data_IF_385670070942
#
_entry.id   IF_385670070942
#
_cell.length_a   1.000
_cell.length_b   1.000
_cell.length_c   1.000
_cell.angle_alpha   90.00
_cell.angle_beta   90.00
_cell.angle_gamma   90.00
#
_symmetry.space_group_name_H-M   'P 1'
#
loop_
_entity.id
_entity.type
_entity.pdbx_description
1 polymer ?
#
# COMPACT_ATOMS: atom_id res chain seq x y z
N UNK A 1 2.36 1.26 17.78
CA UNK A 1 1.91 1.13 16.95
C UNK A 1 2.80 2.25 15.88
N UNK A 2 3.43 1.85 14.56
CA UNK A 2 3.92 2.98 13.85
C UNK A 2 2.74 3.44 12.88
N UNK A 3 3.59 4.74 11.68
CA UNK A 3 2.49 5.45 11.28
C UNK A 3 3.13 5.67 9.31
N UNK A 4 2.17 5.69 8.65
CA UNK A 4 2.58 6.01 7.29
C UNK A 4 1.86 6.60 6.22
N UNK A 5 2.36 7.40 5.33
CA UNK A 5 1.27 7.92 4.63
C UNK A 5 0.95 7.24 3.30
N UNK A 6 -0.22 7.52 2.28
CA UNK A 6 -0.46 6.73 1.38
C UNK A 6 -0.93 7.85 0.32
N UNK A 7 -0.70 7.62 -1.41
CA UNK A 7 -0.72 8.34 -2.31
C UNK A 7 -1.13 7.62 -3.32
N UNK A 8 -2.22 7.89 -4.01
CA UNK A 8 -3.36 7.55 -5.41
C UNK A 8 -2.77 8.52 -6.10
N UNK A 9 -2.08 9.51 -6.16
CA UNK A 9 -1.95 11.19 -7.01
C UNK A 9 -3.47 11.33 -7.82
N UNK A 10 -4.87 10.91 -6.96
CA UNK A 10 -6.07 11.32 -7.63
C UNK A 10 -5.86 12.77 -8.20
N UNK A 11 -6.64 12.97 -9.37
CA UNK A 11 -6.99 13.82 -10.23
C UNK A 11 -8.10 14.62 -10.59
N UNK A 12 -9.75 15.36 -9.93
CA UNK A 12 -10.37 15.42 -10.34
C UNK A 12 -10.63 15.92 -11.51
N UNK A 13 -12.06 16.17 -11.90
CA UNK A 13 -12.40 17.12 -13.06
C UNK A 13 -13.02 17.97 -12.90
N UNK A 14 -12.52 19.55 -13.65
CA UNK A 14 -12.24 19.32 -14.77
C UNK A 14 -10.56 19.22 -14.94
N UNK A 15 -9.69 18.85 -16.12
CA UNK A 15 -8.71 18.38 -16.10
C UNK A 15 -8.34 19.92 -16.51
N UNK A 16 -7.26 20.81 -16.23
CA UNK A 16 -5.97 21.56 -16.81
C UNK A 16 -4.96 21.00 -16.59
N UNK A 17 -4.08 21.79 -17.44
CA UNK A 17 -2.56 21.99 -17.72
C UNK A 17 -1.81 21.49 -16.68
N UNK A 18 -2.17 22.19 -14.99
CA UNK A 18 -1.62 22.38 -13.62
C UNK A 18 -2.83 20.87 -13.21
N UNK A 19 -3.18 20.49 -13.01
CA UNK A 19 -4.11 19.47 -11.85
C UNK A 19 -3.23 18.40 -11.71
N UNK A 20 -2.29 17.76 -12.98
CA UNK A 20 -1.40 16.63 -12.83
C UNK A 20 -0.61 17.21 -11.82
N UNK A 21 -0.10 18.03 -12.04
CA UNK A 21 1.34 18.84 -11.91
C UNK A 21 1.44 19.31 -10.07
N UNK A 22 -0.22 20.33 -9.81
CA UNK A 22 -0.35 20.28 -8.23
C UNK A 22 -0.48 19.12 -7.59
N UNK A 23 -1.35 17.95 -8.25
CA UNK A 23 -1.65 17.03 -7.15
C UNK A 23 -0.04 16.57 -6.81
N UNK A 24 0.64 15.66 -7.92
CA UNK A 24 2.49 15.52 -7.52
C UNK A 24 2.83 16.25 -6.84
N UNK A 25 3.14 17.74 -6.92
CA UNK A 25 3.45 18.74 -5.91
C UNK A 25 3.08 18.25 -4.23
N UNK A 26 1.66 18.88 -4.60
CA UNK A 26 0.87 18.79 -3.31
C UNK A 26 1.20 17.10 -2.40
N UNK A 27 1.70 16.16 -2.87
CA UNK A 27 1.72 14.76 -2.76
C UNK A 27 3.11 14.86 -2.05
N UNK A 28 4.11 15.41 -2.79
CA UNK A 28 5.70 15.63 -2.70
C UNK A 28 6.18 16.38 -1.01
N UNK A 29 4.86 17.43 -1.33
CA UNK A 29 5.00 18.67 0.12
C UNK A 29 4.76 17.80 1.38
N UNK A 30 3.61 16.88 1.02
CA UNK A 30 2.63 16.17 2.16
C UNK A 30 4.28 14.92 2.49
N UNK A 31 4.29 14.29 1.41
CA UNK A 31 5.91 13.42 2.17
C UNK A 31 7.48 14.30 3.05
N UNK A 32 7.56 15.23 2.51
CA UNK A 32 8.51 16.24 2.86
C UNK A 32 7.90 16.35 4.37
N UNK A 33 6.63 16.75 4.42
CA UNK A 33 6.66 16.66 5.87
C UNK A 33 6.65 15.88 6.89
N UNK A 34 5.76 14.63 6.29
CA UNK A 34 5.81 13.36 6.95
C UNK A 34 6.84 12.85 7.56
N UNK A 35 8.13 13.09 6.52
CA UNK A 35 9.77 12.70 6.95
C UNK A 35 9.91 13.68 8.15
N UNK A 36 9.40 14.81 8.05
CA UNK A 36 10.01 16.15 8.91
C UNK A 36 9.03 15.65 10.38
N UNK A 37 8.30 15.48 10.35
CA UNK A 37 7.36 15.36 11.39
C UNK A 37 7.50 13.67 11.92
N UNK A 38 8.47 12.90 11.84
CA UNK A 38 8.60 11.39 12.20
C UNK A 38 7.68 10.14 11.81
N UNK A 39 6.65 10.24 10.33
CA UNK A 39 6.05 8.99 10.41
C UNK A 39 7.01 8.28 9.65
N UNK A 40 6.64 7.23 9.83
CA UNK A 40 7.69 5.83 9.51
C UNK A 40 7.88 5.36 7.74
N UNK A 41 6.14 5.85 7.43
CA UNK A 41 6.01 4.88 5.58
C UNK A 41 5.64 6.30 4.99
N UNK A 42 5.59 6.29 3.36
CA UNK A 42 5.01 7.12 2.53
C UNK A 42 4.82 5.57 1.67
N UNK A 43 3.91 6.04 1.11
CA UNK A 43 3.66 4.56 0.10
C UNK A 43 3.10 5.08 -1.03
N UNK A 44 3.17 4.56 -2.30
CA UNK A 44 1.94 5.17 -3.64
C UNK A 44 1.79 4.01 -4.24
N UNK A 45 0.43 3.84 -4.57
CA UNK A 45 -0.27 2.82 -5.53
C UNK A 45 0.49 2.64 -6.69
N UNK A 46 -0.01 1.69 -7.38
CA UNK A 46 0.31 1.37 -9.28
C UNK A 46 -0.89 0.94 -9.53
N UNK A 47 -1.45 2.14 -10.01
CA UNK A 47 -2.88 2.22 -10.81
C UNK A 47 -2.95 2.92 -12.65
N UNK A 48 -3.68 2.26 -13.44
CA UNK A 48 -3.75 2.49 -14.68
C UNK A 48 -5.54 2.79 -15.53
N UNK A 49 -6.01 3.87 -15.92
CA UNK A 49 -6.84 4.21 -16.64
C UNK A 49 -7.70 4.24 -15.70
N UNK A 50 -7.44 4.69 -14.19
CA UNK A 50 -8.85 5.29 -13.21
C UNK A 50 -8.85 6.83 -13.11
N UNK A 51 -9.24 7.10 -14.60
CA UNK A 51 -9.45 8.27 -14.14
C UNK A 51 -8.99 9.36 -13.05
N UNK A 52 -9.74 9.90 -12.26
CA UNK A 52 -9.90 10.70 -11.34
C UNK A 52 -9.30 10.32 -9.79
N UNK A 53 -9.47 8.82 -10.09
CA UNK A 53 -9.34 8.05 -8.76
C UNK A 53 -7.78 8.13 -8.73
N UNK A 54 -6.91 7.67 -9.85
CA UNK A 54 -5.27 7.74 -9.38
C UNK A 54 -4.54 7.83 -11.24
N UNK A 55 -3.89 8.63 -10.83
CA UNK A 55 -2.43 8.94 -11.93
C UNK A 55 -1.19 8.45 -11.53
N UNK A 56 -1.19 7.75 -10.40
CA UNK A 56 0.09 6.94 -10.27
C UNK A 56 0.13 5.36 -11.00
N UNK A 57 0.75 5.82 -11.99
CA UNK A 57 0.83 4.96 -12.93
C UNK A 57 2.43 4.17 -13.03
N UNK A 58 3.21 4.97 -12.78
CA UNK A 58 4.62 4.83 -12.53
C UNK A 58 5.03 5.18 -10.77
N UNK A 59 4.67 4.37 -10.21
CA UNK A 59 4.82 4.64 -8.22
C UNK A 59 6.28 4.84 -8.46
N UNK A 60 7.35 4.32 -8.75
CA UNK A 60 8.95 4.25 -8.30
C UNK A 60 9.24 5.31 -9.36
N UNK A 61 8.49 5.83 -9.87
CA UNK A 61 8.79 7.52 -10.33
C UNK A 61 8.87 8.82 -9.25
N UNK A 62 8.07 8.49 -8.30
CA UNK A 62 7.44 9.31 -7.61
C UNK A 62 8.38 9.05 -6.38
N UNK A 63 8.32 8.25 -5.98
CA UNK A 63 8.76 7.53 -4.70
C UNK A 63 10.42 7.50 -4.83
N UNK A 64 11.09 7.85 -6.59
CA UNK A 64 12.20 8.33 -6.34
C UNK A 64 12.50 9.97 -5.84
N UNK A 65 11.58 10.75 -6.45
CA UNK A 65 11.56 12.09 -6.00
C UNK A 65 11.16 11.93 -4.84
N UNK A 66 10.60 10.97 -4.15
CA UNK A 66 10.41 11.16 -2.67
C UNK A 66 11.94 10.94 -1.74
N UNK A 67 12.75 9.89 -2.38
CA UNK A 67 13.53 9.65 -1.76
C UNK A 67 15.05 10.65 -1.86
N UNK A 68 14.77 11.57 -2.89
CA UNK A 68 15.65 12.64 -2.97
C UNK A 68 15.06 13.91 -1.96
N UNK A 69 14.08 13.82 -1.71
CA UNK A 69 13.89 14.83 -0.98
C UNK A 69 13.88 14.68 0.68
N UNK A 70 13.39 13.65 0.95
CA UNK A 70 13.76 12.90 2.55
C UNK A 70 14.76 11.73 2.87
N UNK A 71 14.55 11.77 4.24
CA UNK A 71 16.16 11.60 5.07
C UNK A 71 15.27 10.02 5.59
N UNK A 72 14.54 9.65 6.19
CA UNK A 72 14.13 8.91 6.90
C UNK A 72 13.51 8.19 6.48
N UNK A 73 11.71 8.37 6.04
CA UNK A 73 10.86 7.31 5.93
C UNK A 73 11.05 6.70 5.07
N UNK A 74 10.45 5.34 5.38
CA UNK A 74 10.72 4.35 4.08
C UNK A 74 9.75 4.65 3.11
N UNK A 75 10.50 3.79 1.81
CA UNK A 75 9.48 4.33 0.36
C UNK A 75 8.89 2.89 0.25
N UNK A 76 7.36 2.94 -0.28
CA UNK A 76 6.83 1.80 -0.48
C UNK A 76 6.26 1.59 -1.53
N UNK A 77 6.20 0.65 -2.21
CA UNK A 77 4.86 0.65 -3.33
C UNK A 77 4.13 -0.65 -2.40
N UNK A 78 2.36 0.43 -2.42
CA UNK A 78 1.19 -0.03 -2.28
C UNK A 78 0.05 -0.37 -3.76
N UNK A 79 0.75 -0.66 -4.24
CA UNK A 79 1.78 -1.86 -4.53
C UNK A 79 2.26 -1.79 -5.98
N UNK A 80 3.47 -2.49 -5.95
CA UNK A 80 3.89 -2.91 -8.07
C UNK A 80 2.72 -4.34 -8.18
N UNK A 81 2.43 -4.06 -9.70
CA UNK A 81 1.60 -5.31 -10.18
C UNK A 81 2.82 -6.76 -10.85
N UNK A 82 2.18 -7.31 -10.53
CA UNK A 82 3.42 -8.14 -10.67
C UNK A 82 2.07 -9.39 -11.74
N UNK A 83 2.00 -8.72 -12.88
CA UNK A 83 1.55 -9.46 -14.29
C UNK A 83 1.63 -9.14 -15.20
N UNK A 84 2.73 -10.03 -16.46
CA UNK A 84 3.58 -9.96 -17.63
C UNK A 84 2.60 -9.26 -18.16
N UNK A 85 1.06 -8.54 -18.32
CA UNK A 85 1.44 -7.25 -19.07
C UNK A 85 1.61 -6.04 -18.92
N UNK A 86 1.83 -5.82 -17.59
CA UNK A 86 2.29 -4.85 -16.62
C UNK A 86 3.65 -4.65 -16.48
N UNK A 87 4.59 -5.51 -16.36
CA UNK A 87 5.69 -5.51 -16.24
C UNK A 87 6.16 -6.88 -16.33
N UNK A 88 7.59 -6.90 -16.79
CA UNK A 88 7.76 -8.55 -16.40
C UNK A 88 8.90 -8.61 -14.84
N UNK A 89 9.30 -9.74 -14.15
CA UNK A 89 9.76 -9.57 -13.16
C UNK A 89 11.51 -9.49 -12.90
N UNK A 90 12.01 -9.12 -14.46
CA UNK A 90 12.90 -8.73 -14.49
C UNK A 90 13.15 -7.57 -14.42
N UNK A 91 12.24 -6.44 -14.74
CA UNK A 91 12.25 -5.28 -14.76
C UNK A 91 11.79 -4.78 -13.27
N UNK A 92 10.68 -5.29 -12.81
CA UNK A 92 10.36 -5.39 -11.33
C UNK A 92 11.53 -5.39 -10.60
N UNK A 93 12.01 -6.45 -10.84
CA UNK A 93 13.67 -6.20 -9.73
C UNK A 93 14.76 -5.69 -10.21
N UNK A 94 15.53 -4.86 -11.05
CA UNK A 94 15.57 -3.82 -11.24
C UNK A 94 15.26 -2.84 -11.41
N UNK A 95 14.41 -2.52 -10.89
CA UNK A 95 13.39 -0.70 -10.86
C UNK A 95 13.46 -1.12 -9.04
N UNK A 96 12.68 -1.68 -8.85
CA UNK A 96 12.93 -1.65 -7.10
C UNK A 96 14.49 -1.67 -6.57
N UNK A 97 15.39 -2.37 -7.15
CA UNK A 97 17.28 -2.41 -6.54
C UNK A 97 17.40 -0.99 -6.97
N UNK A 98 17.13 -0.73 -7.90
CA UNK A 98 17.44 0.99 -7.99
C UNK A 98 16.96 2.02 -7.31
N UNK A 99 15.91 2.17 -7.01
CA UNK A 99 14.82 2.93 -5.87
C UNK A 99 15.44 2.46 -4.82
N UNK A 100 16.13 1.05 -4.47
CA UNK A 100 16.56 0.84 -2.88
C UNK A 100 18.00 1.54 -3.19
N UNK A 101 18.84 1.29 -3.58
CA UNK A 101 20.14 2.41 -3.81
C UNK A 101 19.86 3.90 -3.97
N UNK A 102 19.19 4.19 -4.75
CA UNK A 102 18.70 5.89 -4.58
C UNK A 102 18.21 6.35 -3.20
N UNK A 103 17.21 5.32 -1.91
CA UNK A 103 16.88 5.60 -1.20
C UNK A 103 17.89 5.54 -0.04
N UNK A 104 19.06 4.88 -0.06
CA UNK A 104 19.96 4.35 0.78
C UNK A 104 19.42 2.96 1.69
N UNK A 105 18.49 2.61 1.48
CA UNK A 105 17.87 1.04 1.65
C UNK A 105 16.55 1.82 2.82
N UNK A 106 15.89 2.64 1.93
CA UNK A 106 14.51 2.99 2.86
C UNK A 106 13.54 1.99 1.89
N UNK A 107 13.55 1.44 0.98
CA UNK A 107 12.60 0.59 0.18
C UNK A 107 11.51 -0.52 0.91
N UNK A 108 10.53 -0.64 0.38
CA UNK A 108 9.49 -1.73 1.04
C UNK A 108 8.90 -2.02 -0.36
N UNK A 109 8.96 -3.39 -0.67
CA UNK A 109 8.19 -3.76 -1.99
C UNK A 109 7.17 -4.45 -1.93
N UNK A 110 6.55 -3.90 -1.64
CA UNK A 110 4.53 -4.17 -1.93
C UNK A 110 4.16 -4.67 -3.33
N UNK A 111 3.64 -5.96 -3.20
CA UNK A 111 3.44 -6.46 -4.88
C UNK A 111 1.80 -6.88 -4.55
N UNK A 112 1.23 -6.98 -5.94
CA UNK A 112 -0.15 -7.10 -6.31
C UNK A 112 -0.55 -8.01 -7.51
N UNK A 113 -1.88 -8.04 -7.70
CA UNK A 113 -2.14 -8.52 -9.11
C UNK A 113 -3.01 -8.04 -10.13
N UNK A 114 -3.73 -6.42 -9.82
CA UNK A 114 -5.02 -5.56 -10.06
C UNK A 114 -5.85 -6.02 -9.31
N UNK A 115 -6.82 -5.17 -9.14
CA UNK A 115 -8.34 -5.78 -8.73
C UNK A 115 -9.09 -5.40 -9.72
N UNK A 116 -9.09 -4.30 -10.75
CA UNK A 116 -10.25 -3.71 -11.69
C UNK A 116 -10.35 -4.31 -12.90
N UNK A 117 -11.70 -4.66 -13.54
CA UNK A 117 -12.16 -4.77 -14.75
C UNK A 117 -11.11 -3.91 -15.72
N UNK A 118 -11.40 -2.69 -15.34
CA UNK A 118 -10.73 -1.32 -16.45
C UNK A 118 -9.15 -1.51 -16.47
N UNK A 119 -8.27 -1.75 -15.09
CA UNK A 119 -7.32 -2.22 -15.68
C UNK A 119 -6.82 -3.27 -16.00
N UNK A 120 -7.38 -4.46 -15.82
CA UNK A 120 -6.90 -5.25 -16.69
C UNK A 120 -7.07 -5.64 -18.33
N UNK A 121 -8.51 -5.55 -18.41
CA UNK A 121 -8.72 -5.05 -19.77
C UNK A 121 -8.37 -4.72 -20.23
N UNK A 122 -7.83 -3.00 -19.97
CA UNK A 122 -6.69 -2.15 -20.58
C UNK A 122 -5.58 -2.58 -20.55
N UNK A 123 -5.39 -3.47 -20.14
CA UNK A 123 -4.01 -3.94 -20.05
C UNK A 123 -3.77 -5.43 -20.80
N UNK A 124 -5.05 -5.82 -21.30
CA UNK A 124 -5.14 -6.85 -22.07
C UNK A 124 -4.60 -8.13 -21.15
N UNK A 125 -4.79 -7.97 -19.78
CA UNK A 125 -4.53 -8.79 -18.80
C UNK A 125 -5.77 -9.97 -18.27
N UNK A 126 -5.63 -11.50 -18.61
CA UNK A 126 -6.10 -12.33 -18.50
C UNK A 126 -6.99 -12.52 -16.60
N UNK A 127 -7.75 -11.93 -16.09
CA UNK A 127 -7.95 -12.25 -14.64
C UNK A 127 -8.25 -13.71 -13.90
N UNK A 128 -8.18 -14.66 -14.47
CA UNK A 128 -7.95 -15.76 -14.01
C UNK A 128 -6.26 -16.49 -14.18
N UNK A 129 -5.72 -15.84 -14.85
CA UNK A 129 -4.44 -15.99 -14.82
C UNK A 129 -3.51 -14.94 -13.90
N UNK A 130 -4.34 -14.01 -13.57
CA UNK A 130 -3.31 -13.49 -12.50
C UNK A 130 -2.75 -13.77 -11.46
N UNK A 131 -3.66 -14.43 -10.56
CA UNK A 131 -3.04 -15.33 -9.17
C UNK A 131 -2.03 -16.04 -9.20
N UNK A 132 -1.72 -16.78 -10.25
CA UNK A 132 -1.03 -17.81 -10.35
C UNK A 132 0.57 -17.13 -11.36
N UNK A 133 0.71 -15.63 -11.96
CA UNK A 133 1.62 -15.04 -12.66
C UNK A 133 1.93 -14.31 -11.26
N UNK A 134 1.34 -13.72 -10.17
CA UNK A 134 1.74 -12.87 -9.16
C UNK A 134 2.54 -14.29 -8.38
N UNK A 135 2.08 -15.41 -8.06
CA UNK A 135 3.07 -16.48 -7.33
C UNK A 135 4.25 -16.63 -7.98
N UNK A 136 4.22 -16.72 -8.82
CA UNK A 136 5.68 -17.36 -9.82
C UNK A 136 6.67 -15.90 -10.01
N UNK A 137 5.68 -14.70 -9.86
CA UNK A 137 6.77 -13.47 -10.09
C UNK A 137 7.33 -13.44 -8.26
N UNK A 138 6.57 -13.38 -7.28
CA UNK A 138 6.94 -13.14 -6.29
C UNK A 138 8.26 -14.16 -5.54
N UNK A 139 8.08 -15.26 -6.52
CA UNK A 139 9.06 -16.01 -5.99
C UNK A 139 10.33 -16.15 -6.97
N UNK A 140 10.45 -15.30 -7.77
CA UNK A 140 11.81 -14.92 -8.73
C UNK A 140 12.18 -13.66 -8.31
N UNK A 141 11.77 -12.98 -8.20
CA UNK A 141 12.12 -11.89 -7.57
C UNK A 141 13.42 -11.49 -6.51
N UNK A 142 13.41 -12.24 -5.73
CA UNK A 142 13.64 -12.50 -4.24
C UNK A 142 15.05 -13.21 -4.92
N UNK A 143 14.78 -13.78 -5.81
CA UNK A 143 16.26 -14.74 -6.19
C UNK A 143 16.88 -13.60 -7.31
N UNK A 144 16.26 -12.64 -7.65
CA UNK A 144 17.36 -11.94 -8.70
C UNK A 144 18.04 -10.71 -8.07
N UNK A 145 17.35 -10.88 -6.63
CA UNK A 145 18.49 -10.00 -6.30
C UNK A 145 19.42 -10.25 -5.45
N UNK A 146 19.50 -11.39 -5.35
CA UNK A 146 20.42 -12.10 -4.04
C UNK A 146 21.46 -13.47 -4.52
N UNK A 147 21.10 -13.94 -5.62
CA UNK A 147 21.51 -14.61 -6.63
C UNK A 147 22.85 -13.69 -8.03
N UNK A 148 23.68 -14.18 -7.97
CA UNK A 148 24.57 -13.62 -8.81
C UNK A 148 24.54 -13.61 -10.34
N UNK A 149 23.98 -14.38 -10.61
CA UNK A 149 23.35 -14.98 -11.60
C UNK A 149 22.21 -15.93 -11.49
N UNK A 150 21.28 -15.47 -12.10
CA UNK A 150 20.21 -16.43 -12.37
C UNK A 150 19.37 -16.71 -13.72
N UNK A 151 19.19 -18.24 -13.63
CA UNK A 151 18.11 -18.52 -14.73
C UNK A 151 16.68 -19.02 -14.36
N UNK A 152 15.57 -18.99 -15.17
CA UNK A 152 14.59 -19.73 -14.86
C UNK A 152 14.19 -19.89 -16.08
N UNK A 153 13.03 -21.26 -15.45
CA UNK A 153 12.13 -21.89 -16.57
C UNK A 153 10.58 -22.30 -16.07
N UNK A 154 9.64 -21.15 -15.80
CA UNK A 154 8.28 -21.07 -15.47
C UNK A 154 7.19 -21.52 -15.99
N UNK A 155 5.85 -20.93 -15.90
CA UNK A 155 4.99 -21.38 -16.89
C UNK A 155 4.38 -19.79 -17.38
N UNK A 156 4.47 -18.81 -17.02
CA UNK A 156 4.55 -17.60 -17.30
C UNK A 156 5.63 -16.44 -17.44
N UNK A 157 6.68 -16.88 -16.84
CA UNK A 157 8.13 -16.22 -17.17
C UNK A 157 9.21 -17.04 -17.34
N UNK A 158 10.27 -16.66 -18.12
CA UNK A 158 11.29 -17.93 -18.32
C UNK A 158 12.70 -16.67 -18.82
N UNK A 159 13.65 -16.86 -18.45
CA UNK A 159 15.24 -16.32 -18.67
C UNK A 159 16.31 -17.23 -19.15
N UNK A 160 17.18 -17.10 -19.45
CA UNK A 160 18.39 -17.80 -19.62
C UNK A 160 19.41 -16.72 -18.31
N UNK A 161 20.48 -18.15 -18.31
CA UNK A 161 20.82 -17.48 -16.91
C UNK A 161 21.89 -16.05 -17.37
N UNK A 162 21.22 -15.31 -16.45
CA UNK A 162 21.88 -13.60 -16.68
C UNK A 162 22.19 -12.81 -15.18
N UNK A 163 23.08 -12.14 -14.97
CA UNK A 163 23.28 -11.16 -14.08
C UNK A 163 21.82 -10.21 -13.85
N UNK A 164 21.31 -10.23 -13.42
CA UNK A 164 20.01 -9.06 -12.86
C UNK A 164 20.81 -7.55 -11.84
N UNK A 165 20.96 -7.04 -12.48
CA UNK A 165 21.48 -5.77 -12.03
C UNK A 165 20.56 -4.38 -12.37
N UNK A 166 21.11 -3.49 -11.31
CA UNK A 166 21.88 -3.45 -10.17
C UNK A 166 21.07 -4.41 -8.87
N UNK A 167 21.99 -4.53 -7.82
CA UNK A 167 21.30 -5.09 -6.38
C UNK A 167 21.09 -4.67 -5.24
N UNK A 168 20.11 -4.59 -4.86
CA UNK A 168 19.61 -3.97 -3.53
C UNK A 168 20.67 -3.52 -2.60
N UNK A 169 20.66 -2.56 -2.54
CA UNK A 169 21.45 -1.86 -1.22
C UNK A 169 21.25 -2.65 0.05
N UNK A 170 19.90 -3.00 0.54
CA UNK A 170 19.57 -3.97 1.50
C UNK A 170 19.79 -5.13 1.52
N UNK A 171 20.12 -5.91 2.78
CA UNK A 171 20.38 -7.23 2.59
C UNK A 171 19.60 -8.21 3.77
N UNK A 172 19.58 -8.98 2.89
CA UNK A 172 19.41 -10.08 2.09
C UNK A 172 19.02 -9.16 0.59
N UNK A 173 17.79 -8.75 0.91
CA UNK A 173 16.55 -8.02 0.00
C UNK A 173 16.03 -6.99 0.42
N UNK A 174 15.56 -5.92 0.17
CA UNK A 174 14.26 -5.41 0.50
C UNK A 174 13.06 -5.98 0.95
N UNK A 175 12.23 -5.73 2.19
CA UNK A 175 10.81 -6.00 2.70
C UNK A 175 9.99 -6.23 1.75
N UNK A 176 9.51 -7.41 1.33
CA UNK A 176 8.51 -8.02 0.70
C UNK A 176 6.97 -7.71 1.22
N UNK A 177 5.70 -7.45 0.72
CA UNK A 177 4.50 -7.35 1.16
C UNK A 177 3.34 -7.63 -0.14
N UNK A 178 2.56 -8.25 0.09
CA UNK A 178 0.95 -7.85 -0.61
C UNK A 178 0.09 -7.50 0.01
N UNK A 179 -0.89 -6.86 -0.97
CA UNK A 179 -2.22 -6.32 -0.82
C UNK A 179 -2.87 -6.78 -0.29
N UNK A 180 -3.34 -7.10 1.03
CA UNK A 180 -4.55 -8.48 0.95
C UNK A 180 -5.89 -7.18 1.41
N UNK A 181 -6.55 -7.30 -0.29
CA UNK A 181 -7.67 -6.54 -0.44
C UNK A 181 -8.83 -7.28 -0.88
N UNK A 182 -8.86 -8.85 -1.09
CA UNK A 182 -9.94 -9.48 -1.18
C UNK A 182 -9.81 -11.13 -0.44
N UNK A 183 -10.66 -11.82 -0.20
CA UNK A 183 -10.77 -12.54 1.25
C UNK A 183 -10.15 -13.46 0.38
N UNK A 184 -9.40 -14.15 1.59
CA UNK A 184 -8.08 -15.46 1.28
C UNK A 184 -6.58 -14.67 0.74
N UNK A 185 -6.59 -13.48 0.30
CA UNK A 185 -5.00 -13.56 0.24
C UNK A 185 -4.29 -13.13 1.64
N UNK A 186 -4.89 -12.79 2.45
CA UNK A 186 -4.07 -13.05 4.27
C UNK A 186 -3.62 -14.21 4.22
N UNK A 187 -4.25 -15.44 3.56
CA UNK A 187 -3.02 -16.76 3.76
C UNK A 187 -2.31 -16.63 2.81
N UNK A 188 -2.53 -15.81 1.48
CA UNK A 188 -1.27 -15.95 0.58
C UNK A 188 -0.33 -15.37 0.99
N UNK A 189 -0.04 -14.08 1.63
CA UNK A 189 0.62 -13.61 2.06
C UNK A 189 1.40 -14.03 3.55
N UNK A 190 0.24 -15.08 4.48
CA UNK A 190 1.28 -15.77 5.47
C UNK A 190 1.72 -17.01 5.09
N UNK A 191 1.72 -17.57 3.83
CA UNK A 191 2.28 -18.73 3.70
C UNK A 191 3.34 -18.30 2.93
N UNK A 192 3.94 -17.30 2.35
CA UNK A 192 5.03 -16.75 1.67
C UNK A 192 5.54 -15.59 2.45
N UNK A 193 5.53 -16.01 4.24
CA UNK A 193 5.87 -15.38 5.01
C UNK A 193 6.11 -13.35 4.09
N UNK A 194 5.32 -13.22 3.85
CA UNK A 194 5.37 -11.64 2.79
C UNK A 194 4.35 -10.85 4.00
N UNK A 195 4.49 -9.96 4.27
CA UNK A 195 3.80 -8.65 5.26
C UNK A 195 2.54 -8.28 4.14
N UNK A 196 1.90 -7.95 5.44
CA UNK A 196 0.56 -7.96 4.87
C UNK A 196 -0.03 -6.51 5.07
N UNK A 197 -0.19 -5.87 3.88
CA UNK A 197 -0.68 -4.27 3.05
C UNK A 197 -2.51 -4.67 2.82
N UNK A 198 -3.04 -4.22 4.18
CA UNK A 198 -4.81 -4.31 4.48
C UNK A 198 -5.40 -2.89 3.70
N UNK A 199 -6.86 -2.98 4.28
CA UNK A 199 -7.70 -1.69 3.98
C UNK A 199 -7.87 -2.05 5.32
N UNK A 200 -8.70 -0.93 6.00
CA UNK A 200 -9.32 -0.62 7.44
C UNK A 200 -10.83 -0.70 7.08
N UNK A 201 -11.24 -0.90 5.57
CA UNK A 201 -12.39 -0.77 5.16
C UNK A 201 -13.28 -1.86 5.38
N UNK A 202 -14.83 -1.74 6.03
CA UNK A 202 -15.53 -3.22 6.50
C UNK A 202 -15.24 -2.83 8.54
N UNK A 203 -16.19 -3.67 8.80
CA UNK A 203 -16.26 -3.99 10.29
C UNK A 203 -14.98 -4.09 10.86
N UNK A 204 -14.59 -3.61 12.12
CA UNK A 204 -13.26 -4.02 13.24
C UNK A 204 -13.48 -5.46 13.65
N UNK A 205 -14.82 -6.19 13.34
CA UNK A 205 -14.77 -8.06 13.21
C UNK A 205 -14.31 -8.31 12.89
N UNK A 206 -14.19 -8.25 11.23
CA UNK A 206 -13.81 -8.84 9.81
C UNK A 206 -12.32 -8.63 9.52
N UNK A 207 -12.06 -7.25 9.97
CA UNK A 207 -10.62 -7.46 10.13
C UNK A 207 -9.73 -7.78 11.12
N UNK A 208 -10.40 -7.99 12.54
CA UNK A 208 -9.83 -8.71 13.31
C UNK A 208 -9.26 -10.43 12.60
N UNK A 209 -10.68 -10.47 12.33
CA UNK A 209 -10.46 -12.08 12.04
C UNK A 209 -9.27 -12.39 10.81
N UNK A 210 -9.07 -11.27 9.90
CA UNK A 210 -8.41 -11.51 8.63
C UNK A 210 -6.99 -11.03 9.44
N UNK A 211 -6.65 -10.45 9.77
CA UNK A 211 -5.51 -10.45 11.02
C UNK A 211 -4.89 -11.65 12.17
N UNK A 212 -5.98 -11.91 12.32
CA UNK A 212 -5.92 -13.17 13.48
C UNK A 212 -5.43 -14.48 12.66
N UNK A 213 -6.02 -14.67 11.51
CA UNK A 213 -5.79 -15.98 10.30
C UNK A 213 -4.25 -15.56 10.11
N UNK A 214 -4.18 -14.59 9.39
CA UNK A 214 -3.00 -13.99 9.09
C UNK A 214 -1.43 -14.30 9.92
N UNK A 215 -1.88 -13.64 11.57
CA UNK A 215 -0.56 -14.20 12.66
C UNK A 215 -0.79 -15.48 12.64
N UNK A 216 -1.78 -16.08 12.65
CA UNK A 216 -1.65 -17.51 12.93
C UNK A 216 -0.92 -18.70 11.90
N UNK A 217 -0.94 -18.11 10.64
CA UNK A 217 -0.25 -19.18 9.12
C UNK A 217 1.08 -18.76 9.47
N UNK A 218 1.49 -17.73 9.20
CA UNK A 218 3.01 -16.53 9.10
C UNK A 218 3.87 -17.44 10.21
N UNK A 219 3.73 -18.18 11.19
CA UNK A 219 4.56 -18.96 12.26
C UNK A 219 5.20 -20.39 11.92
N UNK A 220 4.27 -20.72 10.57
CA UNK A 220 4.81 -22.19 9.72
C UNK A 220 4.82 -21.85 8.60
N UNK A 221 4.96 -20.48 7.39
CA UNK A 221 5.26 -20.45 6.18
C UNK A 221 6.50 -20.68 5.88
N UNK A 222 6.63 -21.03 4.60
CA UNK A 222 7.54 -21.70 3.61
C UNK A 222 7.60 -19.57 2.96
N UNK A 223 8.96 -19.32 3.47
CA UNK A 223 9.22 -18.19 2.83
C UNK A 223 9.51 -17.86 1.30
N UNK A 224 9.08 -16.72 0.68
CA UNK A 224 9.51 -16.84 -0.43
C UNK A 224 10.83 -15.94 -0.95
N UNK A 225 11.06 -14.86 0.27
CA UNK A 225 12.73 -14.40 0.08
C UNK A 225 13.25 -15.43 1.07
N UNK A 226 14.76 -14.29 1.69
CA UNK A 226 15.54 -14.96 2.98
C UNK A 226 15.25 -14.86 3.81
N UNK A 227 14.10 -14.30 4.51
CA UNK A 227 13.57 -13.70 5.46
C UNK A 227 11.86 -13.88 5.75
N UNK A 228 11.33 -13.86 7.12
CA UNK A 228 9.81 -13.86 6.69
C UNK A 228 9.58 -12.32 7.25
N UNK A 229 8.82 -11.75 6.43
CA UNK A 229 8.57 -10.02 6.94
C UNK A 229 7.33 -10.34 7.47
N UNK A 230 6.61 -10.72 8.89
CA UNK A 230 5.52 -11.35 9.60
C UNK A 230 4.86 -9.44 9.91
N UNK A 231 5.12 -8.43 9.42
CA UNK A 231 4.33 -7.17 9.25
C UNK A 231 2.82 -6.95 9.23
N UNK A 232 2.15 -5.97 10.02
CA UNK A 232 0.64 -5.99 9.65
C UNK A 232 0.16 -4.36 9.39
N UNK A 233 0.37 -3.95 8.34
CA UNK A 233 -0.18 -2.23 7.97
C UNK A 233 -1.56 -3.09 7.86
N UNK A 234 -2.27 -1.55 7.81
CA UNK A 234 -3.73 -1.30 7.12
C UNK A 234 -3.54 0.13 7.32
N UNK A 235 -4.42 0.38 5.80
CA UNK A 235 -4.79 1.34 4.90
C UNK A 235 -5.98 1.93 5.67
N UNK A 236 -6.08 3.80 6.20
CA UNK A 236 -7.00 4.04 6.45
C UNK A 236 -7.22 5.40 6.17
N UNK A 237 -8.61 6.25 5.78
CA UNK A 237 -8.36 7.65 5.54
C UNK A 237 -8.07 8.38 6.67
N UNK A 238 -7.44 9.56 6.88
CA UNK A 238 -7.59 10.55 7.63
C UNK A 238 -7.90 11.76 7.40
N UNK A 239 -8.34 11.98 8.56
CA UNK A 239 -8.27 14.01 8.89
C UNK A 239 -8.98 14.06 9.91
N UNK A 240 -7.53 14.88 10.63
CA UNK A 240 -7.32 15.37 11.88
C UNK A 240 -7.74 16.88 12.05
N UNK A 241 -8.57 17.02 13.06
CA UNK A 241 -9.01 18.62 13.42
C UNK A 241 -9.22 18.70 14.90
N UNK A 242 -8.95 19.91 15.47
CA UNK A 242 -9.52 20.05 16.86
C UNK A 242 -10.81 20.12 17.25
N UNK A 243 -11.49 20.30 16.00
CA UNK A 243 -13.02 20.34 16.28
C UNK A 243 -13.28 18.88 15.57
N UNK A 244 -14.27 18.45 16.33
CA UNK A 244 -14.62 16.72 15.69
C UNK A 244 -15.97 17.33 14.87
N UNK A 245 -16.73 17.96 14.62
CA UNK A 245 -17.31 18.30 14.26
C UNK A 245 -16.85 18.72 12.37
N UNK A 246 -16.04 19.80 12.68
CA UNK A 246 -15.60 20.20 11.37
C UNK A 246 -14.38 18.92 10.53
N UNK A 247 -13.75 17.76 11.64
CA UNK A 247 -13.45 17.17 10.72
C UNK A 247 -14.42 15.89 10.22
N UNK A 248 -15.23 15.48 11.16
CA UNK A 248 -17.11 14.52 10.30
C UNK A 248 -17.38 15.41 8.76
N UNK A 249 -17.36 16.94 9.05
CA UNK A 249 -17.84 17.49 7.85
C UNK A 249 -17.01 16.94 6.56
N UNK A 250 -15.65 17.19 7.50
CA UNK A 250 -14.82 16.78 5.78
C UNK A 250 -14.60 15.33 5.37
N UNK A 251 -15.28 14.00 6.33
CA UNK A 251 -15.22 12.98 6.47
C UNK A 251 -16.15 12.79 5.29
N UNK A 252 -17.34 13.28 5.68
CA UNK A 252 -18.64 13.33 5.01
C UNK A 252 -18.29 13.68 3.43
N UNK A 253 -17.27 14.96 3.19
CA UNK A 253 -17.12 15.04 1.77
C UNK A 253 -16.25 14.61 0.99
N UNK A 254 -14.68 13.70 1.82
CA UNK A 254 -14.30 13.01 1.15
C UNK A 254 -14.90 11.41 1.01
N UNK A 255 -16.12 11.05 1.70
CA UNK A 255 -16.51 9.89 1.36
C UNK A 255 -17.81 9.88 0.03
N UNK A 256 -18.05 11.33 0.20
CA UNK A 256 -18.94 11.78 -0.94
C UNK A 256 -18.77 11.63 -2.20
N UNK A 257 -17.14 12.33 -2.46
CA UNK A 257 -16.33 12.61 -3.56
C UNK A 257 -15.80 10.75 -3.67
N UNK A 258 -15.72 10.04 -2.64
CA UNK A 258 -14.75 9.17 -3.35
C UNK A 258 -15.64 7.83 -3.75
N UNK A 259 -17.23 7.79 -3.06
CA UNK A 259 -18.06 6.73 -3.50
C UNK A 259 -18.13 6.62 -4.93
N UNK A 260 -18.83 7.78 -6.03
CA UNK A 260 -18.66 7.61 -7.39
C UNK A 260 -17.58 6.33 -7.77
N UNK A 261 -16.47 7.03 -7.75
CA UNK A 261 -15.12 7.23 -8.04
C UNK A 261 -14.37 5.27 -7.85
N UNK A 262 -15.16 4.79 -6.27
CA UNK A 262 -14.47 3.12 -6.01
C UNK A 262 -16.42 2.73 -7.01
N UNK A 263 -17.10 2.72 -7.84
CA UNK A 263 -17.25 2.31 -8.85
C UNK A 263 -16.96 1.68 -9.75
N UNK A 264 -16.07 2.23 -10.01
CA UNK A 264 -14.64 1.63 -11.21
C UNK A 264 -13.98 0.47 -10.78
N UNK A 265 -13.45 0.62 -9.50
CA UNK A 265 -13.68 -0.95 -8.75
C UNK A 265 -14.54 -2.24 -9.13
N UNK A 266 -15.62 -2.03 -9.28
CA UNK A 266 -16.57 -3.17 -9.26
C UNK A 266 -16.65 -3.44 -11.00
N UNK A 267 -16.34 -4.80 -11.68
CA UNK A 267 -16.56 -5.44 -12.50
C UNK A 267 -18.51 -5.29 -13.12
N UNK A 268 -18.27 -5.02 -14.68
CA UNK A 268 -19.26 -4.53 -14.74
C UNK A 268 -20.54 -6.37 -15.12
N UNK A 269 -21.81 -6.29 -14.94
CA UNK A 269 -22.21 -7.81 -15.06
C UNK A 269 -21.81 -8.68 -16.57
N UNK A 270 -21.42 -8.10 -17.36
CA UNK A 270 -21.25 -8.65 -18.64
C UNK A 270 -19.71 -8.80 -18.73
N UNK A 271 -18.88 -8.49 -17.89
CA UNK A 271 -17.44 -8.49 -17.22
C UNK A 271 -16.96 -9.24 -15.90
N UNK A 272 -18.16 -9.79 -15.43
CA UNK A 272 -17.95 -10.62 -14.27
C UNK A 272 -17.15 -11.96 -14.45
N UNK A 273 -16.30 -12.82 -14.02
CA UNK A 273 -15.76 -13.81 -14.39
C UNK A 273 -17.21 -14.94 -13.73
N UNK A 274 -17.02 -16.25 -14.22
CA UNK A 274 -18.16 -17.32 -14.19
C UNK A 274 -18.15 -17.47 -12.56
N UNK A 275 -16.67 -17.42 -12.26
CA UNK A 275 -17.05 -17.56 -10.42
C UNK A 275 -17.26 -16.46 -9.42
N UNK A 276 -18.30 -16.41 -8.64
CA UNK A 276 -18.64 -15.67 -7.22
C UNK A 276 -17.22 -15.68 -6.62
N UNK A 277 -16.92 -14.47 -6.07
CA UNK A 277 -16.01 -14.31 -5.21
C UNK A 277 -14.65 -13.57 -5.19
N UNK A 278 -14.38 -13.40 -6.29
CA UNK A 278 -13.44 -12.10 -7.21
C UNK A 278 -13.94 -10.91 -6.87
N UNK A 279 -12.96 -10.27 -6.04
CA UNK A 279 -13.08 -8.42 -6.03
C UNK A 279 -14.47 -8.10 -5.18
N UNK A 280 -15.47 -8.98 -4.98
CA UNK A 280 -16.83 -8.39 -4.52
C UNK A 280 -16.82 -7.54 -2.81
N UNK A 281 -15.80 -8.44 -2.08
CA UNK A 281 -16.08 -8.48 -0.77
C UNK A 281 -15.76 -7.03 -0.33
N UNK A 282 -14.26 -6.38 -0.09
CA UNK A 282 -14.20 -5.00 0.71
C UNK A 282 -14.87 -4.17 -0.54
N UNK A 283 -14.77 -3.90 -1.56
CA UNK A 283 -15.17 -3.02 -2.18
C UNK A 283 -16.32 -2.30 -2.41
N UNK A 284 -16.97 -3.66 -2.11
CA UNK A 284 -18.34 -3.84 -2.54
C UNK A 284 -19.66 -3.26 -1.22
N UNK A 285 -18.94 -3.02 -0.29
CA UNK A 285 -19.07 -2.76 0.97
C UNK A 285 -19.36 -1.22 0.70
N UNK A 286 -18.47 -0.81 0.16
CA UNK A 286 -18.22 0.47 -0.27
C UNK A 286 -19.27 1.51 -1.14
N UNK A 287 -20.04 0.55 -1.71
CA UNK A 287 -21.21 0.42 -2.91
C UNK A 287 -22.32 0.70 -1.91
N UNK A 288 -22.47 0.04 -0.44
CA UNK A 288 -24.08 -0.49 -0.51
C UNK A 288 -23.87 0.75 0.90
N UNK A 289 -23.53 1.13 0.94
CA UNK A 289 -23.50 2.25 2.38
C UNK A 289 -23.76 3.93 1.88
N UNK A 290 -25.30 3.69 1.97
CA UNK A 290 -26.15 5.11 2.19
C UNK A 290 -25.56 5.40 3.35
N UNK A 291 -25.55 7.20 3.51
CA UNK A 291 -25.14 7.71 5.13
C UNK A 291 -23.86 7.83 5.47
N UNK A 292 -23.29 8.33 6.28
CA UNK A 292 -21.68 8.82 6.80
C UNK A 292 -20.76 7.54 6.86
N UNK A 293 -19.61 7.77 6.76
CA UNK A 293 -18.79 6.48 7.20
C UNK A 293 -19.28 6.08 8.39
N UNK A 294 -18.96 4.99 9.33
CA UNK A 294 -18.93 4.36 10.34
C UNK A 294 -18.07 4.90 11.41
N UNK A 295 -18.29 5.26 12.17
CA UNK A 295 -16.94 5.91 13.43
C UNK A 295 -16.49 4.99 14.46
N UNK A 296 -16.82 3.74 14.04
CA UNK A 296 -16.12 2.55 14.38
C UNK A 296 -14.75 2.05 13.29
N UNK A 297 -13.80 2.41 14.44
CA UNK A 297 -12.18 2.03 13.43
C UNK A 297 -12.14 3.60 12.95
N UNK A 298 -12.80 4.39 12.61
CA UNK A 298 -12.39 6.10 11.73
C UNK A 298 -11.38 6.17 12.26
N UNK A 299 -10.33 6.85 11.78
CA UNK A 299 -9.33 7.84 11.84
C UNK A 299 -10.00 9.11 10.89
N UNK A 300 -10.97 9.38 11.20
CA UNK A 300 -11.23 10.92 10.78
C UNK A 300 -12.26 11.43 12.45
N UNK A 301 -11.38 12.75 12.76
CA UNK A 301 -12.18 13.02 14.10
C UNK A 301 -11.24 13.72 14.66
N UNK A 302 -11.63 14.37 16.14
CA UNK A 302 -10.38 15.13 16.87
C UNK A 302 -9.08 13.98 17.27
N UNK A 303 -8.39 14.27 18.05
CA UNK A 303 -7.26 13.82 18.64
C UNK A 303 -7.28 12.51 19.19
N UNK A 304 -8.31 13.00 20.22
CA UNK A 304 -8.78 11.79 21.48
C UNK A 304 -9.61 10.77 20.57
N UNK A 305 -10.87 11.44 19.43
CA UNK A 305 -11.55 9.99 18.78
C UNK A 305 -10.08 9.11 18.21
N UNK A 306 -9.50 9.91 17.32
CA UNK A 306 -8.57 8.96 16.37
C UNK A 306 -7.44 8.06 17.28
N UNK A 307 -7.01 8.45 18.66
CA UNK A 307 -6.58 7.59 19.53
C UNK A 307 -7.18 6.82 19.72
N UNK A 308 -8.73 6.88 20.37
CA UNK A 308 -9.45 5.75 20.78
C UNK A 308 -9.34 4.50 19.71
N UNK A 309 -9.71 5.06 18.67
CA UNK A 309 -9.95 4.22 17.30
C UNK A 309 -8.44 3.38 17.05
N UNK A 310 -7.58 3.61 17.02
CA UNK A 310 -6.52 3.52 16.62
C UNK A 310 -5.89 2.35 17.82
N UNK A 311 -6.29 2.89 18.80
CA UNK A 311 -6.06 1.80 20.38
C UNK A 311 -6.61 0.65 19.95
N UNK A 312 -8.01 0.17 19.31
CA UNK A 312 -8.45 -0.82 18.74
C UNK A 312 -7.54 -1.49 17.65
N UNK A 313 -7.22 -1.42 17.22
CA UNK A 313 -6.24 -1.50 15.74
C UNK A 313 -4.68 -2.11 16.24
N UNK A 314 -4.60 -1.11 17.32
CA UNK A 314 -2.94 -1.73 17.90
C UNK A 314 -3.12 -2.82 18.65
N UNK A 315 -4.67 -2.96 19.24
CA UNK A 315 -5.21 -4.82 20.18
C UNK A 315 -5.22 -5.32 19.84
N UNK A 316 -5.76 -5.25 18.38
CA UNK A 316 -6.16 -6.46 16.88
C UNK A 316 -4.66 -7.38 16.61
N UNK A 317 -3.49 -5.92 16.91
CA UNK A 317 -1.35 -5.96 16.47
C UNK A 317 -1.50 -6.03 14.95
N UNK A 318 -2.32 -4.61 14.49
CA UNK A 318 -1.96 -3.68 13.73
C UNK A 318 -0.66 -2.83 13.85
N UNK A 319 0.22 -3.47 13.23
CA UNK A 319 1.59 -2.77 13.58
C UNK A 319 1.92 -0.95 12.78
N UNK A 320 1.14 -1.30 11.71
CA UNK A 320 1.61 0.21 11.11
C UNK A 320 -0.16 0.31 10.23
N UNK A 321 -0.26 2.16 10.80
CA UNK A 321 -1.69 2.51 10.09
C UNK A 321 -1.36 3.45 9.04
N UNK A 322 -1.44 3.01 7.68
CA UNK A 322 -1.50 4.51 6.78
C UNK A 322 -2.61 5.16 6.43
N UNK A 323 -2.14 6.05 6.10
CA UNK A 323 -3.04 7.27 5.90
C UNK A 323 -3.34 8.03 5.11
N UNK A 324 -4.39 7.60 4.39
CA UNK A 324 -4.82 8.29 2.80
C UNK A 324 -5.69 9.83 3.63
N UNK A 325 -4.72 11.27 2.74
CA UNK A 325 -4.89 12.32 3.36
C UNK A 325 -5.85 12.99 2.30
N UNK A 326 -5.43 12.38 1.18
CA UNK A 326 -6.33 13.76 0.56
C UNK A 326 -6.87 13.10 -0.52
N UNK A 327 -8.01 11.91 -0.10
CA UNK A 327 -8.75 11.33 -1.55
C UNK A 327 -9.02 11.90 -2.21
N UNK A 328 -8.72 11.70 -3.50
CA UNK A 328 -10.15 12.66 -4.77
C UNK A 328 -9.49 14.18 -5.01
N UNK A 329 -8.35 14.44 -3.84
CA UNK A 329 -8.10 16.14 -4.29
C UNK A 329 -9.02 16.85 -3.24
N UNK A 330 -10.07 16.58 -2.21
CA UNK A 330 -11.41 17.02 -2.23
C UNK A 330 -11.00 17.91 -0.92
N UNK A 331 -9.34 18.06 -0.51
CA UNK A 331 -9.17 18.67 0.74
C UNK A 331 -8.21 19.57 0.52
N UNK A 332 -8.92 20.73 0.80
CA UNK A 332 -7.34 22.03 0.69
C UNK A 332 -6.24 21.56 1.37
N UNK A 333 -5.14 21.77 0.60
CA UNK A 333 -3.33 21.82 0.99
C UNK A 333 -3.42 22.31 1.93
N UNK A 334 -3.41 23.02 2.33
CA UNK A 334 -2.72 23.36 3.81
C UNK A 334 -3.70 23.05 4.81
N UNK A 335 -5.22 22.62 4.93
CA UNK A 335 -5.68 21.49 5.60
C UNK A 335 -4.81 20.20 5.78
N UNK A 336 -4.67 19.48 4.98
CA UNK A 336 -4.10 18.23 5.01
C UNK A 336 -2.85 18.25 5.77
N UNK A 337 -2.32 19.68 4.99
CA UNK A 337 -0.94 19.74 5.86
C UNK A 337 -1.17 20.26 7.74
N UNK A 338 -2.26 21.06 7.61
CA UNK A 338 -2.48 20.95 9.33
C UNK A 338 -3.05 20.03 9.95
N UNK A 339 -3.49 19.27 9.46
CA UNK A 339 -4.15 17.77 9.43
C UNK A 339 -3.22 16.90 10.30
N UNK A 340 -1.65 16.71 9.58
CA UNK A 340 -0.33 16.26 9.63
C UNK A 340 -0.14 16.50 10.72
N UNK A 341 0.29 18.01 11.20
CA UNK A 341 1.29 18.13 12.28
C UNK A 341 0.19 18.21 13.41
N UNK A 342 -1.06 18.36 13.72
CA UNK A 342 -1.94 17.56 14.57
C UNK A 342 -1.68 16.45 14.98
N UNK A 343 -1.87 15.46 14.13
CA UNK A 343 -1.92 13.87 14.28
C UNK A 343 -0.11 14.00 14.73
N UNK A 344 0.37 14.13 14.19
CA UNK A 344 1.83 13.83 14.72
C UNK A 344 2.33 14.83 16.09
N UNK A 345 1.48 15.69 16.73
CA UNK A 345 1.64 16.25 17.80
C UNK A 345 0.94 15.94 19.07
N UNK A 346 -0.53 15.44 18.72
CA UNK A 346 -1.48 14.89 19.61
C UNK A 346 -1.46 13.22 19.78
N UNK A 347 -1.87 12.28 18.29
CA UNK A 347 -2.25 11.36 18.13
C UNK A 347 -0.84 10.65 18.33
N UNK A 348 0.41 10.61 17.62
CA UNK A 348 1.39 9.79 17.51
C UNK A 348 2.18 9.50 19.07
N UNK A 349 2.15 10.46 19.84
CA UNK A 349 3.21 10.21 21.14
C UNK A 349 2.57 9.02 21.92
N UNK A 350 0.95 9.19 21.32
CA UNK A 350 -0.15 8.13 22.37
C UNK A 350 0.18 5.98 21.91
N UNK A 351 0.89 6.38 20.98
CA UNK A 351 1.42 5.15 20.81
C UNK A 351 3.32 4.67 21.03
N UNK A 352 3.28 3.81 21.73
CA UNK A 352 4.72 3.41 22.33
C UNK A 352 5.25 2.64 20.42
N UNK A 353 6.19 3.32 20.57
CA UNK A 353 6.92 2.67 19.42
C UNK A 353 7.57 1.70 20.01
N UNK A 354 6.81 -0.23 19.58
CA UNK A 354 7.57 -1.25 19.67
C UNK A 354 8.59 -1.12 18.78
N UNK A 355 10.19 -0.95 19.58
CA UNK A 355 11.00 -1.51 18.39
C UNK A 355 10.93 -2.84 18.41
N UNK A 356 10.15 -2.98 16.68
CA UNK A 356 10.73 -3.46 15.70
C UNK A 356 11.55 -3.53 15.12
N UNK A 357 12.97 -4.15 15.19
CA UNK A 357 14.15 -4.18 14.43
C UNK A 357 14.26 -3.98 13.20
N UNK A 358 14.33 -3.18 12.71
CA UNK A 358 14.48 -3.69 11.09
C UNK A 358 14.99 -4.98 10.71
N UNK A 359 14.21 -5.75 9.92
CA UNK A 359 14.07 -7.20 9.45
C UNK A 359 15.96 -7.12 9.18
N UNK A 360 16.33 -5.75 8.21
CA UNK A 360 17.60 -5.96 8.38
C UNK A 360 18.36 -5.78 8.73
N UNK A 361 17.95 -4.91 9.91
CA UNK A 361 19.51 -4.53 10.77
C UNK A 361 19.88 -5.93 11.86
N UNK A 362 19.06 -7.24 12.06
CA UNK A 362 19.06 -8.26 12.46
C UNK A 362 19.78 -9.60 11.73
N UNK A 363 19.53 -9.03 10.51
CA UNK A 363 20.57 -9.61 9.42
C UNK A 363 21.99 -9.46 8.98
N UNK A 364 22.14 -7.92 9.71
CA UNK A 364 23.34 -7.29 9.27
C UNK A 364 24.58 -7.57 10.92
N UNK A 365 23.37 -8.30 11.98
CA UNK A 365 24.48 -8.38 13.32
C UNK A 365 24.59 -9.82 13.18
N UNK A 366 23.94 -10.77 12.68
CA UNK A 366 24.52 -11.98 11.97
C UNK A 366 25.54 -12.43 11.02
N UNK A 367 26.40 -10.86 10.10
CA UNK A 367 26.94 -11.06 9.31
C UNK A 367 28.40 -10.80 9.59
N UNK A 368 28.49 -10.16 10.96
CA UNK A 368 29.99 -9.77 11.75
C UNK A 368 29.85 -11.05 12.57
#
# INVERSE_FOLDING_TARGET
>A
MKFGVMFQLSTPRPWTRESERTAINNALEQVKLADELGFDYAWSTEHHFLEEYSHSSCPEMFLTACAMITKRIRLGHGIVVCVPQYSSPIRIAERTAMLDILSGGRLEVGTGRSATWTELAGMGADFETTKQTWDEFVRVIPKMWTQERFSYQGQFFSMPERAVLPKPYQKPHPPMWVAVTSPGTEVDAATRGLGSLGLSFGSLQMQEQVINNYRRIIKSCEPVGEFVNEHVAQVSFMFCHEDDATALGMGDRMAANFRPLAAQFVHPPEALPTKPGHTQGLLSSLRRGEGPPPRDGSTIGDPQHIVRELKKYESMGVDTMNLLLNVVECVPQEEVLNSLRLFAREVMPQFKTRGLAPAAAAAAAAAE
#
